data_IF_813505901810
#
_entry.id   IF_813505901810
#
_cell.length_a   1.000
_cell.length_b   1.000
_cell.length_c   1.000
_cell.angle_alpha   90.00
_cell.angle_beta   90.00
_cell.angle_gamma   90.00
#
_symmetry.space_group_name_H-M   'P 1'
#
loop_
_entity.id
_entity.type
_entity.pdbx_description
1 polymer ?
#
# COMPACT_ATOMS: atom_id res chain seq x y z
N UNK A 1 22.51 -30.61 -16.82
CA UNK A 1 21.19 -29.81 -18.02
C UNK A 1 20.46 -29.52 -16.93
N UNK A 2 20.17 -28.09 -16.34
CA UNK A 2 19.28 -27.66 -16.03
C UNK A 2 18.55 -27.14 -16.47
N UNK A 3 16.96 -26.65 -16.67
CA UNK A 3 15.81 -26.31 -17.74
C UNK A 3 15.39 -25.59 -16.29
N UNK A 4 16.40 -24.31 -17.00
CA UNK A 4 15.50 -22.63 -16.82
C UNK A 4 13.78 -22.53 -16.78
N UNK A 5 13.15 -22.69 -15.73
CA UNK A 5 11.74 -22.28 -15.82
C UNK A 5 11.60 -20.70 -16.00
N UNK A 6 11.80 -20.50 -17.62
CA UNK A 6 10.77 -18.26 -17.29
C UNK A 6 9.44 -18.81 -16.57
N UNK A 7 9.55 -17.76 -15.61
CA UNK A 7 8.10 -17.37 -15.04
C UNK A 7 6.88 -16.84 -16.08
N UNK A 8 5.87 -17.58 -16.55
CA UNK A 8 4.95 -17.34 -17.45
C UNK A 8 3.85 -16.29 -16.37
N UNK A 9 4.19 -15.12 -16.75
CA UNK A 9 3.89 -13.67 -17.34
C UNK A 9 2.53 -13.79 -17.97
N UNK A 10 1.36 -13.77 -17.44
CA UNK A 10 0.11 -13.68 -17.33
C UNK A 10 0.22 -13.84 -19.26
N UNK A 11 -0.92 -14.60 -19.59
CA UNK A 11 -1.00 -15.27 -21.04
C UNK A 11 -2.06 -13.93 -21.99
N UNK A 12 -0.84 -13.61 -22.86
CA UNK A 12 -1.97 -12.36 -23.72
C UNK A 12 -2.73 -12.32 -24.53
N UNK A 13 -3.25 -13.88 -24.92
CA UNK A 13 -3.84 -14.40 -25.63
C UNK A 13 -5.49 -14.15 -25.69
N UNK A 14 -5.62 -13.19 -24.67
CA UNK A 14 -7.37 -13.12 -24.15
C UNK A 14 -7.80 -11.40 -24.54
N UNK A 15 -7.37 -10.70 -24.68
CA UNK A 15 -7.61 -9.28 -25.08
C UNK A 15 -7.64 -8.87 -26.22
N UNK A 16 -8.62 -9.56 -27.18
CA UNK A 16 -9.51 -8.79 -28.42
C UNK A 16 -10.69 -8.29 -28.12
N UNK A 17 -10.82 -6.76 -27.43
CA UNK A 17 -11.77 -5.84 -27.93
C UNK A 17 -11.54 -4.54 -27.62
N UNK A 18 -11.48 -3.85 -28.76
CA UNK A 18 -10.76 -2.44 -28.66
C UNK A 18 -11.75 -1.27 -28.61
N UNK A 19 -11.87 -0.16 -27.14
CA UNK A 19 -12.69 0.20 -27.15
C UNK A 19 -11.78 1.64 -27.02
N UNK A 20 -12.47 2.70 -27.15
CA UNK A 20 -11.27 4.16 -26.21
C UNK A 20 -11.00 4.22 -24.94
N UNK A 21 -11.56 3.25 -24.06
CA UNK A 21 -11.83 3.04 -22.57
C UNK A 21 -10.74 1.99 -22.81
N UNK A 22 -10.31 1.49 -23.49
CA UNK A 22 -8.96 0.16 -23.68
C UNK A 22 -7.65 0.64 -23.67
N UNK A 23 -7.36 2.08 -24.34
CA UNK A 23 -6.22 2.43 -24.50
C UNK A 23 -6.25 2.80 -22.91
N UNK A 24 -6.79 3.96 -22.30
CA UNK A 24 -6.46 4.42 -20.99
C UNK A 24 -6.01 3.51 -19.81
N UNK A 25 -7.15 2.20 -20.51
CA UNK A 25 -6.87 1.10 -19.42
C UNK A 25 -5.33 0.69 -19.60
N UNK A 26 -5.03 0.28 -20.79
CA UNK A 26 -3.50 -0.38 -21.24
C UNK A 26 -2.38 1.42 -20.66
N UNK A 27 -2.86 2.26 -20.68
CA UNK A 27 -1.68 3.18 -19.96
C UNK A 27 -1.62 3.00 -18.31
N UNK A 28 -2.81 2.99 -17.65
CA UNK A 28 -2.62 2.79 -16.02
C UNK A 28 -2.12 1.33 -16.27
N UNK A 29 -1.78 0.46 -16.41
CA UNK A 29 -1.29 -1.08 -16.15
C UNK A 29 -0.06 -0.75 -16.64
N UNK A 30 0.36 -0.52 -17.60
CA UNK A 30 1.34 0.00 -18.03
C UNK A 30 2.62 0.90 -16.50
N UNK A 31 1.68 1.87 -16.05
CA UNK A 31 2.64 2.57 -15.17
C UNK A 31 2.61 1.71 -13.69
N UNK A 32 1.74 0.92 -13.52
CA UNK A 32 1.30 0.10 -12.33
C UNK A 32 2.29 -1.46 -12.77
N UNK A 33 2.90 -1.75 -13.48
CA UNK A 33 4.22 -2.83 -14.17
C UNK A 33 5.71 -2.14 -13.51
N UNK A 34 5.17 -0.99 -14.44
CA UNK A 34 7.03 0.15 -14.13
C UNK A 34 7.29 0.67 -12.35
N UNK A 35 5.79 0.35 -12.01
CA UNK A 35 5.95 1.06 -10.57
C UNK A 35 6.37 0.25 -9.50
N UNK A 36 5.91 -1.81 -9.94
CA UNK A 36 6.50 -2.54 -9.46
C UNK A 36 7.64 -2.55 -9.23
N UNK A 37 8.42 -2.79 -10.92
CA UNK A 37 9.73 -2.53 -11.41
C UNK A 37 10.69 -1.85 -10.84
N UNK A 38 10.21 -0.46 -10.57
CA UNK A 38 10.92 0.36 -9.72
C UNK A 38 11.14 0.22 -8.31
N UNK A 39 9.81 -0.88 -7.69
CA UNK A 39 9.32 -0.72 -6.26
C UNK A 39 10.37 -2.01 -5.97
N UNK A 40 10.83 -2.87 -7.12
CA UNK A 40 11.43 -4.02 -6.74
C UNK A 40 13.05 -3.65 -6.84
N UNK A 41 13.99 -3.30 -7.32
CA UNK A 41 14.62 -2.57 -8.20
C UNK A 41 15.18 -1.68 -6.63
N UNK A 42 14.46 -1.03 -6.14
CA UNK A 42 14.80 -0.35 -4.38
C UNK A 42 15.01 -1.34 -3.42
N UNK A 43 14.02 -2.66 -3.70
CA UNK A 43 14.05 -3.09 -2.53
C UNK A 43 15.29 -4.31 -2.85
N UNK A 44 15.54 -4.30 -3.78
CA UNK A 44 16.94 -5.15 -4.24
C UNK A 44 18.13 -4.60 -3.97
N UNK A 45 18.25 -2.98 -4.02
CA UNK A 45 19.20 -2.32 -3.84
C UNK A 45 19.19 -2.49 -2.07
N UNK A 46 18.20 -2.11 -1.35
CA UNK A 46 18.06 -2.08 -0.09
C UNK A 46 18.50 -3.58 0.71
N UNK A 47 18.64 -4.69 -0.03
CA UNK A 47 18.45 -6.02 0.42
C UNK A 47 20.29 -6.30 0.64
N UNK A 48 20.75 -5.50 -0.58
CA UNK A 48 22.18 -5.30 -0.78
C UNK A 48 22.89 -4.87 0.05
N UNK A 49 22.54 -3.73 0.96
CA UNK A 49 22.45 -2.29 1.51
C UNK A 49 22.78 -3.01 2.82
N UNK A 50 22.04 -4.26 2.82
CA UNK A 50 21.58 -4.90 4.47
C UNK A 50 22.17 -5.76 4.63
N UNK A 51 23.08 -6.43 3.98
CA UNK A 51 23.70 -7.83 4.22
C UNK A 51 24.62 -7.18 5.55
N UNK A 52 24.35 -8.45 6.06
CA UNK A 52 25.11 -8.43 7.29
C UNK A 52 24.04 -8.12 8.71
N UNK A 53 22.77 -7.03 8.58
CA UNK A 53 22.40 -6.37 9.60
C UNK A 53 21.04 -6.82 9.24
N UNK A 54 21.14 -7.78 8.81
CA UNK A 54 19.19 -8.44 8.60
C UNK A 54 18.44 -8.31 10.24
N UNK A 55 19.39 -8.91 10.80
CA UNK A 55 18.81 -9.48 12.36
C UNK A 55 18.34 -7.34 12.90
N UNK A 56 19.09 -6.71 12.61
CA UNK A 56 18.96 -5.49 13.29
C UNK A 56 17.84 -4.50 12.83
N UNK A 57 18.13 -4.77 11.43
CA UNK A 57 16.86 -3.97 10.57
C UNK A 57 15.22 -5.18 11.10
N UNK A 58 15.23 -6.39 11.23
CA UNK A 58 14.13 -7.17 11.58
C UNK A 58 13.68 -6.56 12.87
N UNK A 59 14.65 -6.01 13.95
CA UNK A 59 14.19 -5.93 15.09
C UNK A 59 13.74 -4.91 15.55
N UNK A 60 14.14 -3.60 14.28
CA UNK A 60 13.22 -2.65 14.03
C UNK A 60 12.04 -2.50 13.80
N UNK A 61 11.34 -3.21 12.86
CA UNK A 61 10.18 -2.88 12.35
C UNK A 61 9.38 -4.07 12.86
N UNK A 62 10.14 -5.11 13.53
CA UNK A 62 9.29 -6.01 14.29
C UNK A 62 8.81 -5.40 15.59
N UNK A 63 9.41 -4.30 16.57
CA UNK A 63 9.28 -2.96 17.67
C UNK A 63 7.77 -2.54 16.90
N UNK A 64 8.05 -2.06 15.46
CA UNK A 64 6.90 -1.04 15.09
C UNK A 64 5.71 -2.04 15.11
N UNK A 65 5.84 -3.45 14.49
CA UNK A 65 4.91 -4.31 14.71
C UNK A 65 4.11 -4.51 16.31
N UNK A 66 4.89 -4.79 17.13
CA UNK A 66 4.48 -5.42 18.78
C UNK A 66 4.01 -4.28 19.10
N UNK A 67 4.20 -2.99 18.98
CA UNK A 67 3.72 -1.73 19.04
C UNK A 67 2.00 -1.65 18.61
N UNK A 68 1.92 -1.89 17.16
CA UNK A 68 0.64 -1.95 16.59
C UNK A 68 0.12 -2.87 17.04
N UNK A 69 0.87 -3.64 17.07
CA UNK A 69 -0.02 -5.01 17.52
C UNK A 69 -0.93 -4.65 19.53
N UNK A 70 -0.08 -4.35 20.29
CA UNK A 70 -0.68 -3.71 21.55
C UNK A 70 -1.52 -3.16 21.55
N UNK A 71 -1.35 -2.00 20.40
CA UNK A 71 -2.12 -1.10 19.99
C UNK A 71 -4.00 -1.27 20.04
N UNK A 72 -3.47 -2.24 18.68
CA UNK A 72 -4.90 -2.67 18.56
C UNK A 72 -5.30 -4.17 19.12
N UNK A 73 -4.75 -4.59 20.44
CA UNK A 73 -5.48 -5.97 21.13
C UNK A 73 -5.88 -5.22 22.07
N UNK A 74 -6.15 -3.92 22.34
CA UNK A 74 -6.72 -2.96 23.04
C UNK A 74 -8.64 -2.69 22.85
N UNK A 75 -8.33 -3.24 21.65
CA UNK A 75 -9.56 -3.23 21.24
C UNK A 75 -10.33 -4.63 20.62
N UNK A 76 -9.44 -5.20 19.79
CA UNK A 76 -10.11 -6.61 19.36
C UNK A 76 -8.86 -7.36 19.77
N UNK A 77 -9.30 -8.65 20.95
CA UNK A 77 -8.19 -9.87 21.01
C UNK A 77 -7.70 -9.88 19.83
N UNK A 78 -6.30 -10.50 19.62
CA UNK A 78 -5.22 -10.87 19.28
C UNK A 78 -4.51 -12.22 19.89
N UNK A 79 -5.08 -13.46 19.28
CA UNK A 79 -4.68 -14.72 20.08
C UNK A 79 -3.89 -15.47 18.84
N UNK A 80 -3.31 -16.80 19.48
CA UNK A 80 -3.00 -16.85 18.28
C UNK A 80 -4.27 -17.92 17.03
N UNK A 81 -5.19 -18.00 17.09
CA UNK A 81 -6.53 -18.78 16.68
C UNK A 81 -7.03 -17.29 15.74
N UNK A 82 -6.30 -16.39 16.12
CA UNK A 82 -6.93 -14.48 15.20
C UNK A 82 -6.66 -15.33 13.42
N UNK A 83 -7.18 -14.78 12.77
CA UNK A 83 -7.03 -14.85 11.55
C UNK A 83 -6.48 -13.33 10.95
N UNK A 84 -5.65 -12.87 10.48
CA UNK A 84 -4.53 -11.36 10.26
C UNK A 84 -4.65 -11.45 9.10
N UNK A 85 -4.99 -10.67 8.40
CA UNK A 85 -4.63 -10.39 6.13
C UNK A 85 -4.08 -8.72 6.76
N UNK A 86 -2.62 -9.08 6.24
CA UNK A 86 -2.44 -7.72 5.48
C UNK A 86 -2.21 -8.26 4.18
N UNK A 87 -2.85 -6.29 3.68
CA UNK A 87 -2.93 -6.21 2.04
C UNK A 87 -2.06 -5.03 1.86
N UNK A 88 -0.68 -5.35 1.05
CA UNK A 88 0.50 -5.01 0.40
C UNK A 88 1.25 -5.14 1.68
N UNK A 89 1.55 -6.35 2.79
CA UNK A 89 2.53 -6.78 2.98
C UNK A 89 3.75 -6.21 3.11
N UNK A 90 4.94 -6.23 1.66
CA UNK A 90 5.68 -6.10 1.02
C UNK A 90 6.66 -6.36 1.73
N UNK A 91 8.30 -5.61 1.52
CA UNK A 91 9.23 -5.99 2.49
C UNK A 91 9.57 -6.02 3.51
N UNK A 92 8.39 -5.63 4.34
CA UNK A 92 8.93 -5.12 6.04
C UNK A 92 7.31 -4.87 6.69
N UNK A 93 6.20 -5.08 6.53
CA UNK A 93 4.76 -5.25 6.61
C UNK A 93 4.77 -5.55 7.85
N UNK A 94 3.48 -5.50 8.66
CA UNK A 94 3.39 -5.30 10.18
C UNK A 94 3.07 -6.75 10.65
N UNK A 95 2.82 -7.47 9.65
CA UNK A 95 2.52 -9.19 9.43
C UNK A 95 3.73 -9.87 10.25
N UNK A 96 4.88 -9.55 9.51
CA UNK A 96 6.20 -10.10 9.70
C UNK A 96 6.17 -10.02 11.45
N UNK A 97 6.06 -9.15 12.05
CA UNK A 97 6.59 -8.88 13.43
C UNK A 97 5.12 -8.94 14.49
N UNK A 98 4.38 -9.10 13.87
CA UNK A 98 2.84 -9.45 14.53
C UNK A 98 2.75 -10.35 15.92
N UNK A 99 3.62 -11.47 15.70
CA UNK A 99 3.59 -12.60 16.80
C UNK A 99 2.99 -13.97 16.36
N UNK A 100 2.36 -14.19 17.31
CA UNK A 100 1.30 -15.63 17.01
C UNK A 100 0.40 -15.04 16.95
N UNK A 101 -0.16 -15.51 15.34
CA UNK A 101 -1.58 -15.25 15.15
C UNK A 101 -2.24 -16.12 13.80
N UNK A 102 -2.80 -16.76 13.01
CA UNK A 102 -2.87 -17.10 12.05
C UNK A 102 -3.23 -16.15 10.65
N UNK A 103 -1.91 -15.63 10.48
CA UNK A 103 -1.51 -14.47 9.57
C UNK A 103 -0.88 -14.74 8.17
N UNK A 104 -1.85 -13.89 7.49
CA UNK A 104 -1.19 -14.36 5.87
C UNK A 104 -1.40 -12.73 5.57
N UNK A 105 0.16 -12.54 4.33
CA UNK A 105 0.56 -11.25 3.73
C UNK A 105 -0.12 -11.79 2.18
N UNK A 106 -0.50 -10.49 1.91
CA UNK A 106 -0.99 -9.93 0.66
C UNK A 106 -0.06 -9.09 -0.28
N UNK A 107 1.30 -9.39 -1.36
CA UNK A 107 1.92 -7.83 -2.10
C UNK A 107 1.84 -8.84 -3.70
N UNK A 108 1.67 -7.75 -4.66
CA UNK A 108 1.89 -8.47 -5.89
C UNK A 108 3.74 -9.12 -5.67
N UNK A 109 4.62 -8.28 -5.39
CA UNK A 109 5.91 -9.05 -4.93
C UNK A 109 6.14 -9.82 -4.24
N UNK A 110 5.34 -10.48 -3.45
CA UNK A 110 5.69 -11.66 -2.32
C UNK A 110 6.75 -12.82 -2.12
N UNK A 111 6.77 -13.59 -3.83
CA UNK A 111 7.53 -14.09 -4.63
C UNK A 111 9.19 -13.80 -4.12
N UNK A 112 9.01 -12.28 -4.81
CA UNK A 112 10.54 -11.65 -4.81
C UNK A 112 10.61 -10.90 -3.65
N UNK A 113 9.70 -10.95 -2.62
CA UNK A 113 10.76 -10.89 -1.38
C UNK A 113 10.85 -11.54 -0.23
N UNK A 114 10.65 -12.81 -0.69
CA UNK A 114 11.15 -14.18 0.13
C UNK A 114 12.60 -14.27 -0.21
N UNK A 115 12.96 -14.17 -1.12
CA UNK A 115 14.40 -14.27 -1.54
C UNK A 115 15.30 -13.54 -1.32
N UNK A 116 14.28 -12.30 -1.47
CA UNK A 116 15.65 -10.69 -1.01
C UNK A 116 15.53 -10.87 0.78
N UNK A 117 14.52 -11.32 1.44
CA UNK A 117 14.38 -10.72 2.97
C UNK A 117 14.02 -11.94 3.56
N UNK A 118 14.87 -13.82 3.13
CA UNK A 118 14.84 -15.16 3.69
C UNK A 118 14.43 -14.88 5.18
N UNK A 119 15.26 -14.02 5.82
CA UNK A 119 15.32 -13.76 7.63
C UNK A 119 13.90 -13.69 8.28
N UNK A 120 12.81 -13.11 7.55
CA UNK A 120 11.61 -12.54 8.18
C UNK A 120 10.52 -13.04 7.56
N UNK A 121 10.65 -12.91 5.68
CA UNK A 121 9.41 -12.99 5.01
C UNK A 121 9.40 -14.62 4.52
N UNK A 122 10.30 -15.67 5.81
CA UNK A 122 9.05 -16.89 5.54
C UNK A 122 8.41 -16.97 7.13
N UNK A 123 8.52 -16.37 8.30
CA UNK A 123 7.65 -16.38 9.20
C UNK A 123 5.81 -16.30 8.92
N UNK A 124 5.63 -16.01 8.37
CA UNK A 124 4.39 -15.69 7.93
C UNK A 124 3.88 -16.21 6.32
N UNK A 125 3.36 -16.75 6.00
CA UNK A 125 2.75 -17.40 4.69
C UNK A 125 2.44 -16.19 4.11
N UNK A 126 2.95 -15.74 2.51
CA UNK A 126 2.65 -14.67 1.76
C UNK A 126 1.98 -15.10 0.22
N UNK A 127 0.94 -14.40 -0.30
CA UNK A 127 0.40 -14.70 -1.56
C UNK A 127 0.74 -13.30 -2.42
N UNK A 128 1.40 -13.85 -3.78
CA UNK A 128 1.51 -12.56 -4.38
C UNK A 128 0.08 -12.60 -4.95
N UNK A 129 -0.12 -11.78 -5.31
CA UNK A 129 -2.14 -11.14 -5.21
C UNK A 129 -2.12 -10.03 -5.48
N UNK A 130 -2.88 -8.82 -6.04
CA UNK A 130 -2.94 -7.43 -6.29
C UNK A 130 -4.56 -7.48 -4.98
N UNK A 131 -4.16 -6.54 -4.15
CA UNK A 131 -4.84 -5.62 -3.33
C UNK A 131 -6.60 -5.32 -3.78
N UNK A 132 -6.61 -5.01 -4.96
CA UNK A 132 -7.69 -4.73 -5.97
C UNK A 132 -8.52 -5.72 -6.09
N UNK A 133 -8.24 -7.46 -5.96
CA UNK A 133 -9.07 -8.69 -5.98
C UNK A 133 -8.22 -9.62 -5.08
N UNK A 134 -8.46 -9.55 -3.82
CA UNK A 134 -7.91 -10.57 -3.27
C UNK A 134 -8.74 -12.31 -2.73
N UNK A 135 -7.76 -12.73 -3.29
CA UNK A 135 -8.32 -14.36 -3.01
C UNK A 135 -8.56 -15.00 -1.89
N UNK A 136 -9.84 -14.29 -1.30
CA UNK A 136 -10.47 -15.04 0.02
C UNK A 136 -11.75 -14.75 -0.24
N UNK A 137 -12.11 -15.54 0.58
CA UNK A 137 -14.24 -15.50 0.49
C UNK A 137 -13.87 -14.80 1.67
N UNK A 138 -15.48 -13.60 1.35
CA UNK A 138 -16.15 -13.03 2.28
C UNK A 138 -15.36 -13.57 3.71
N UNK A 139 -15.78 -12.09 4.79
CA UNK A 139 -15.90 -12.15 6.56
C UNK A 139 -15.12 -13.45 6.14
N UNK A 140 -14.06 -13.25 5.90
CA UNK A 140 -12.58 -14.77 6.05
C UNK A 140 -11.49 -14.23 7.47
N UNK A 141 -11.37 -12.63 7.40
CA UNK A 141 -10.37 -12.27 8.91
C UNK A 141 -10.81 -11.72 9.97
N UNK A 142 -10.14 -11.96 10.80
CA UNK A 142 -10.75 -11.30 12.22
C UNK A 142 -10.13 -10.05 12.11
N UNK A 143 -9.15 -9.47 12.08
CA UNK A 143 -8.23 -8.23 11.69
C UNK A 143 -7.74 -8.23 10.46
N UNK A 144 -7.85 -7.08 9.84
CA UNK A 144 -7.44 -6.89 8.45
C UNK A 144 -6.28 -5.52 8.68
N UNK A 145 -4.96 -5.18 7.96
CA UNK A 145 -4.30 -4.51 8.00
C UNK A 145 -3.43 -4.15 6.80
N UNK A 146 -3.07 -2.84 6.27
CA UNK A 146 -3.33 -2.21 5.20
C UNK A 146 -2.38 -0.89 5.84
N UNK A 147 -0.93 -1.27 5.24
CA UNK A 147 0.09 0.09 6.00
C UNK A 147 0.46 0.93 5.09
N UNK A 148 0.07 1.48 4.82
CA UNK A 148 0.39 2.72 3.38
C UNK A 148 0.76 1.97 2.40
N UNK A 149 -0.58 1.61 1.38
CA UNK A 149 -0.23 0.41 0.34
C UNK A 149 -0.96 1.57 -1.00
N UNK A 150 -2.35 1.60 -0.50
CA UNK A 150 -3.40 1.79 -1.81
C UNK A 150 -2.83 3.30 -2.37
N UNK A 151 -1.99 3.93 -2.16
CA UNK A 151 -1.39 5.07 -3.03
C UNK A 151 -0.44 4.61 -4.25
N UNK A 152 -0.10 3.66 -4.11
CA UNK A 152 0.24 2.87 -5.18
C UNK A 152 -0.43 2.12 -6.32
N UNK A 153 -1.66 2.00 -5.70
CA UNK A 153 -2.69 0.86 -6.75
C UNK A 153 -3.29 1.60 -7.79
N UNK A 154 -3.69 1.02 -8.64
CA UNK A 154 -4.82 1.69 -9.77
C UNK A 154 -6.23 2.08 -9.37
N UNK A 155 -6.43 0.63 -8.39
CA UNK A 155 -8.13 1.52 -7.77
C UNK A 155 -8.18 1.38 -6.22
N UNK A 156 -7.59 2.62 -5.67
CA UNK A 156 -7.09 2.66 -4.05
C UNK A 156 -8.84 2.55 -3.46
N UNK A 157 -10.12 2.51 -4.24
CA UNK A 157 -11.22 2.53 -3.91
C UNK A 157 -11.57 1.04 -3.94
N UNK A 158 -11.04 -0.05 -4.90
CA UNK A 158 -11.03 -1.08 -4.72
C UNK A 158 -10.73 -1.79 -3.90
N UNK A 159 -9.63 -1.71 -3.39
CA UNK A 159 -8.58 -1.87 -2.64
C UNK A 159 -9.44 -1.85 -0.85
N UNK A 160 -10.01 -0.78 -0.81
CA UNK A 160 -11.03 -0.61 0.37
C UNK A 160 -12.14 -1.20 0.60
N UNK A 161 -12.80 -1.33 -0.80
CA UNK A 161 -13.86 -2.23 -0.61
C UNK A 161 -13.64 -3.38 0.07
N UNK A 162 -12.47 -4.19 -0.56
CA UNK A 162 -11.57 -5.41 -0.64
C UNK A 162 -11.25 -6.24 0.82
N UNK A 163 -10.99 -5.09 1.66
CA UNK A 163 -10.60 -5.07 2.60
C UNK A 163 -11.68 -5.30 3.44
N UNK A 164 -12.57 -4.47 3.51
CA UNK A 164 -14.14 -4.46 4.08
C UNK A 164 -14.89 -5.80 3.36
N UNK A 165 -14.77 -6.11 2.48
CA UNK A 165 -15.42 -7.56 2.05
C UNK A 165 -14.82 -8.75 2.64
N UNK A 166 -12.98 -9.27 2.88
CA UNK A 166 -12.70 -9.91 3.44
C UNK A 166 -12.75 -9.86 5.27
N UNK A 167 -13.31 -8.73 6.00
CA UNK A 167 -13.06 -8.57 7.03
C UNK A 167 -14.48 -9.64 7.99
N UNK A 168 -14.46 -9.80 8.69
CA UNK A 168 -15.86 -10.44 9.43
C UNK A 168 -16.34 -9.65 10.08
N UNK A 169 -18.04 -9.47 9.77
CA UNK A 169 -18.33 -8.65 10.61
C UNK A 169 -18.30 -8.87 12.40
N UNK A 170 -18.11 -7.52 13.30
CA UNK A 170 -17.15 -7.64 14.17
C UNK A 170 -15.83 -7.22 14.33
N UNK A 171 -15.01 -7.46 13.03
CA UNK A 171 -13.61 -7.50 13.11
C UNK A 171 -13.27 -6.48 12.69
N UNK A 172 -12.14 -5.98 13.22
CA UNK A 172 -11.01 -4.86 13.11
C UNK A 172 -10.25 -4.61 11.93
N UNK A 173 -10.51 -3.26 11.47
CA UNK A 173 -9.82 -2.92 10.05
C UNK A 173 -8.47 -1.80 11.07
N UNK A 174 -7.57 -1.91 10.23
CA UNK A 174 -6.29 -0.96 10.54
C UNK A 174 -6.05 -0.50 9.08
N UNK A 175 -5.73 0.77 8.87
CA UNK A 175 -5.60 1.49 7.61
C UNK A 175 -4.69 2.45 7.81
N UNK A 176 -3.63 2.70 7.58
CA UNK A 176 -2.81 4.07 6.90
C UNK A 176 -2.91 4.19 5.35
N UNK A 177 -2.58 5.77 4.96
CA UNK A 177 -2.08 5.51 3.89
C UNK A 177 -1.36 6.82 3.69
N UNK A 178 -0.66 7.33 3.00
CA UNK A 178 -0.34 8.73 2.75
C UNK A 178 -1.10 9.75 1.55
N UNK A 179 -1.26 10.97 2.56
CA UNK A 179 -2.23 11.95 1.87
C UNK A 179 -1.65 13.30 1.82
N UNK A 180 -2.18 13.68 0.60
CA UNK A 180 -1.58 15.05 -0.26
C UNK A 180 -2.34 16.30 0.02
N UNK A 181 -1.38 17.17 -0.01
CA UNK A 181 -2.54 18.42 -0.45
C UNK A 181 -3.38 18.34 -2.28
N UNK A 182 -4.49 19.20 -1.51
CA UNK A 182 -5.35 18.95 -3.29
C UNK A 182 -4.76 19.34 -4.28
N UNK A 183 -3.63 20.08 -4.63
CA UNK A 183 -3.42 20.21 -5.71
C UNK A 183 -2.19 19.57 -6.11
N UNK A 184 -1.82 18.66 -5.66
CA UNK A 184 -0.86 16.95 -6.06
C UNK A 184 -2.37 16.71 -7.20
N UNK A 185 -3.52 16.42 -6.46
CA UNK A 185 -4.73 15.41 -6.85
C UNK A 185 -4.95 16.37 -8.45
N UNK A 186 -4.79 17.54 -8.40
CA UNK A 186 -5.60 18.07 -9.42
C UNK A 186 -4.31 18.39 -10.62
N UNK A 187 -3.33 18.58 -10.29
CA UNK A 187 -2.16 18.59 -11.24
C UNK A 187 -1.88 16.91 -11.57
N UNK A 188 -2.17 15.99 -11.02
CA UNK A 188 -1.74 14.43 -11.42
C UNK A 188 -2.88 14.60 -12.53
N UNK A 189 -4.09 14.99 -12.22
CA UNK A 189 -5.54 14.88 -13.56
C UNK A 189 -5.11 16.03 -14.28
N UNK A 190 -4.37 17.05 -14.56
CA UNK A 190 -3.76 17.86 -15.64
C UNK A 190 -2.69 17.25 -15.97
N UNK A 191 -1.68 16.34 -15.38
CA UNK A 191 -0.41 15.57 -16.06
C UNK A 191 -1.49 14.80 -16.90
N UNK A 192 -2.47 13.61 -16.50
CA UNK A 192 -3.57 13.09 -17.68
C UNK A 192 -4.04 13.72 -18.66
N UNK A 193 -4.08 15.07 -18.75
CA UNK A 193 -4.51 15.53 -19.62
C UNK A 193 -3.78 15.55 -21.06
N UNK A 194 -2.48 16.23 -20.34
CA UNK A 194 -1.19 16.69 -21.45
C UNK A 194 -0.61 15.58 -22.04
N UNK A 195 -0.69 14.37 -21.07
CA UNK A 195 0.16 13.12 -21.84
C UNK A 195 -1.43 12.24 -22.86
N UNK A 196 -2.41 12.85 -22.51
CA UNK A 196 -3.53 12.72 -23.79
C UNK A 196 -3.44 13.60 -24.96
N UNK A 197 -2.87 15.05 -25.09
CA UNK A 197 -2.33 15.94 -25.53
C UNK A 197 -0.98 15.37 -26.47
N UNK A 198 -0.32 14.22 -26.06
CA UNK A 198 0.77 14.02 -26.29
C UNK A 198 2.22 14.97 -26.00
N UNK A 199 2.01 15.53 -25.27
CA UNK A 199 3.19 16.53 -24.87
C UNK A 199 3.97 15.98 -23.30
N UNK A 200 4.98 15.92 -23.64
CA UNK A 200 5.62 14.63 -22.43
C UNK A 200 6.48 15.41 -21.32
N UNK A 201 5.23 16.32 -20.56
CA UNK A 201 5.40 16.74 -19.12
C UNK A 201 5.97 15.90 -18.20
N UNK A 202 7.01 14.81 -17.78
CA UNK A 202 7.26 14.39 -16.58
C UNK A 202 7.88 15.31 -15.61
N UNK A 203 7.15 15.67 -15.04
CA UNK A 203 7.47 16.55 -13.84
C UNK A 203 8.14 15.36 -12.65
N UNK A 204 8.98 15.48 -11.85
CA UNK A 204 9.75 14.23 -11.27
C UNK A 204 9.02 14.22 -9.92
N UNK A 205 8.39 15.04 -9.29
CA UNK A 205 7.50 15.13 -8.08
C UNK A 205 6.26 14.62 -7.87
N UNK A 206 5.94 14.04 -9.14
CA UNK A 206 4.07 13.14 -9.49
C UNK A 206 4.82 12.18 -10.01
N UNK A 207 5.82 11.73 -9.95
CA UNK A 207 6.28 10.16 -10.87
C UNK A 207 6.58 9.13 -9.42
N UNK A 208 6.19 9.48 -8.59
CA UNK A 208 6.05 8.54 -7.00
C UNK A 208 5.31 7.91 -7.13
N UNK A 209 3.94 8.31 -7.02
CA UNK A 209 2.57 7.76 -6.62
C UNK A 209 1.38 7.75 -7.38
N UNK A 210 1.13 6.66 -7.59
CA UNK A 210 0.07 6.47 -9.15
C UNK A 210 -1.38 7.62 -8.86
N UNK A 211 -1.90 7.89 -7.66
CA UNK A 211 -3.19 8.65 -7.02
C UNK A 211 -2.70 9.22 -6.38
N UNK A 212 -2.93 10.70 -6.23
CA UNK A 212 -2.80 11.43 -4.72
C UNK A 212 -3.93 11.69 -4.45
N UNK A 213 -4.37 10.95 -3.49
CA UNK A 213 -5.26 10.65 -2.05
C UNK A 213 -5.25 12.28 -1.24
N UNK A 214 -6.45 12.98 -0.84
CA UNK A 214 -6.44 13.79 0.22
C UNK A 214 -7.42 13.55 1.54
N UNK A 215 -6.82 13.91 2.32
CA UNK A 215 -8.03 13.49 3.60
C UNK A 215 -9.29 13.25 3.52
N UNK A 216 -9.86 14.07 2.98
CA UNK A 216 -11.28 14.42 3.05
C UNK A 216 -11.69 13.23 1.76
N UNK A 217 -11.56 12.92 1.22
CA UNK A 217 -11.67 12.04 0.03
C UNK A 217 -10.91 10.38 1.04
N UNK A 218 -10.31 10.84 1.40
CA UNK A 218 -10.22 8.80 2.30
C UNK A 218 -11.43 8.69 3.31
N UNK A 219 -11.83 10.10 4.12
CA UNK A 219 -12.87 9.88 4.88
C UNK A 219 -13.95 9.82 4.42
N UNK A 220 -14.43 10.30 3.38
CA UNK A 220 -15.46 10.10 2.87
C UNK A 220 -15.77 8.61 2.05
N UNK A 221 -14.66 7.77 1.43
CA UNK A 221 -14.91 6.69 0.65
C UNK A 221 -15.37 6.00 2.17
N UNK A 222 -14.36 5.58 3.21
CA UNK A 222 -14.92 4.77 4.58
C UNK A 222 -15.79 5.08 5.03
N UNK A 223 -16.41 6.41 4.98
CA UNK A 223 -17.91 6.93 5.37
C UNK A 223 -18.80 6.39 4.89
N UNK A 224 -18.94 5.94 3.99
CA UNK A 224 -20.17 5.00 2.81
C UNK A 224 -19.75 3.45 3.32
N UNK A 225 -19.24 3.09 3.94
CA UNK A 225 -18.73 1.57 4.17
C UNK A 225 -19.54 1.16 5.48
N UNK A 226 -20.01 0.14 5.48
CA UNK A 226 -20.52 -0.38 7.16
C UNK A 226 -19.73 -0.84 8.05
N UNK A 227 -19.01 -0.01 8.67
CA UNK A 227 -17.97 0.61 9.82
C UNK A 227 -18.62 1.00 10.72
N UNK A 228 -17.90 0.52 11.73
CA UNK A 228 -18.04 2.22 12.94
C UNK A 228 -16.64 2.71 13.24
N UNK A 229 -16.33 3.68 12.61
CA UNK A 229 -14.84 4.23 12.74
C UNK A 229 -14.72 4.65 14.56
N UNK A 230 -13.63 3.89 14.64
CA UNK A 230 -13.47 4.24 16.02
C UNK A 230 -12.45 5.43 16.36
N UNK A 231 -11.07 5.57 15.50
CA UNK A 231 -10.33 6.26 15.56
C UNK A 231 -10.15 6.87 13.90
N UNK A 232 -10.10 7.94 13.79
CA UNK A 232 -9.61 8.52 12.41
C UNK A 232 -8.56 9.79 12.63
N UNK A 233 -7.24 10.11 12.14
CA UNK A 233 -6.19 11.09 12.53
C UNK A 233 -5.12 11.00 11.10
N UNK A 234 -5.24 12.09 11.26
CA UNK A 234 -3.88 12.55 10.37
C UNK A 234 -3.25 13.60 10.65
N UNK A 235 -1.92 13.38 10.55
CA UNK A 235 -0.65 14.47 10.59
C UNK A 235 -0.18 15.78 9.56
N UNK A 236 -1.47 15.81 8.98
CA UNK A 236 -1.14 17.28 8.10
C UNK A 236 -0.52 18.36 8.71
N UNK A 237 -0.96 19.03 9.94
CA UNK A 237 -0.24 20.08 10.56
C UNK A 237 0.68 19.62 10.92
N UNK A 238 1.41 18.94 11.65
CA UNK A 238 2.87 18.59 12.01
C UNK A 238 3.82 18.21 10.46
N UNK A 239 3.19 17.72 9.53
CA UNK A 239 3.99 17.59 8.22
C UNK A 239 3.92 18.92 7.50
N UNK A 240 3.11 20.09 7.69
CA UNK A 240 2.96 21.12 7.02
C UNK A 240 4.71 21.81 8.26
N UNK A 241 4.30 22.03 9.29
CA UNK A 241 5.55 22.35 9.74
C UNK A 241 6.77 22.06 9.69
N UNK A 242 6.87 20.63 9.39
CA UNK A 242 8.03 20.02 8.79
C UNK A 242 8.53 20.52 7.78
N UNK A 243 7.72 20.44 7.04
CA UNK A 243 8.40 20.44 5.37
C UNK A 243 8.61 21.93 5.43
N UNK A 244 7.46 23.01 6.11
CA UNK A 244 8.18 24.51 6.29
C UNK A 244 9.50 24.85 6.64
N UNK A 245 10.06 23.71 7.77
CA UNK A 245 11.18 24.19 8.48
C UNK A 245 12.58 23.56 7.24
N UNK A 246 12.55 22.47 6.25
CA UNK A 246 13.08 21.84 6.00
C UNK A 246 13.84 22.50 4.77
N UNK A 247 15.12 22.75 4.49
CA UNK A 247 16.11 23.14 3.53
C UNK A 247 15.59 23.18 2.13
N UNK A 248 15.45 24.02 1.44
CA UNK A 248 15.34 24.45 0.16
C UNK A 248 16.59 23.61 -0.53
N UNK A 249 16.35 22.03 -1.05
CA UNK A 249 17.09 21.87 -1.59
C UNK A 249 17.29 21.80 -3.50
N UNK A 250 15.50 21.95 -3.87
CA UNK A 250 15.29 21.35 -5.16
C UNK A 250 13.53 22.26 -5.23
N UNK A 251 13.83 22.37 -6.79
CA UNK A 251 12.14 22.37 -6.77
C UNK A 251 11.08 21.96 -6.42
N UNK A 252 11.34 20.33 -5.70
CA UNK A 252 10.30 19.19 -5.21
C UNK A 252 10.34 20.12 -3.75
N UNK A 253 11.47 20.21 -3.34
CA UNK A 253 11.38 20.92 -1.56
C UNK A 253 10.39 21.91 -1.69
N UNK A 254 10.59 22.92 -2.94
CA UNK A 254 9.89 24.36 -3.01
C UNK A 254 8.41 23.80 -2.88
N UNK A 255 7.47 22.74 -3.76
CA UNK A 255 6.45 22.86 -3.50
C UNK A 255 6.21 22.31 -2.60
N UNK A 256 6.81 21.28 -1.62
CA UNK A 256 6.45 20.66 -0.40
C UNK A 256 6.12 21.78 1.07
N UNK A 257 6.48 22.61 0.83
CA UNK A 257 6.35 24.04 1.62
C UNK A 257 5.04 24.74 1.28
N UNK A 258 4.73 24.58 0.05
CA UNK A 258 3.41 25.65 -0.20
C UNK A 258 2.13 24.47 -0.23
N UNK A 259 2.65 23.08 -0.56
CA UNK A 259 1.74 22.35 -0.53
C UNK A 259 2.34 20.79 0.07
N UNK A 260 1.86 20.52 1.26
CA UNK A 260 1.79 19.72 1.94
C UNK A 260 1.89 18.15 1.20
N UNK A 261 3.08 17.17 1.18
CA UNK A 261 3.39 15.67 0.78
C UNK A 261 3.45 14.81 1.50
N UNK A 262 3.03 13.89 1.82
CA UNK A 262 3.03 12.70 2.23
C UNK A 262 2.73 12.72 4.04
N UNK A 263 1.43 13.46 4.32
CA UNK A 263 1.12 13.04 5.52
C UNK A 263 0.65 11.86 5.63
N UNK A 264 0.61 11.18 6.82
CA UNK A 264 0.04 9.93 7.01
C UNK A 264 -1.58 10.47 7.29
N UNK A 265 -2.53 9.64 7.12
CA UNK A 265 -3.76 9.77 7.23
C UNK A 265 -3.80 7.81 8.46
N UNK A 266 -4.36 8.02 9.33
CA UNK A 266 -4.29 6.64 10.08
C UNK A 266 -6.20 6.33 10.12
N UNK A 267 -7.10 5.22 10.09
CA UNK A 267 -8.06 4.69 10.85
C UNK A 267 -7.97 3.60 11.39
N UNK A 268 -9.10 3.60 11.98
CA UNK A 268 -8.98 2.35 13.04
C UNK A 268 -10.79 1.97 13.15
N UNK A 269 -11.18 0.79 12.55
CA UNK A 269 -12.59 0.57 12.24
C UNK A 269 -13.24 -0.87 12.91
N UNK A 270 -14.31 -0.71 13.56
CA UNK A 270 -14.58 -2.27 13.57
C UNK A 270 -15.94 -2.51 12.25
N UNK A 271 -15.54 -3.47 11.92
CA UNK A 271 -17.10 -3.95 10.59
C UNK A 271 -18.74 -4.15 11.36
N UNK A 272 -19.53 -3.34 11.02
CA UNK A 272 -20.74 -3.76 11.29
C UNK A 272 -21.72 -5.04 10.89
N UNK A 273 -22.20 -5.99 12.06
CA UNK A 273 -23.10 -6.46 11.51
C UNK A 273 -24.11 -6.54 10.15
#
# INVERSE_FOLDING_TARGET
MSAEVKPNLIDESKMSNKSKTGWLANKHHERSIRALERQLEYQRKKAESLRGEESKTFMTFWSKSQFKRQMLQKIHPITPETRVLEVGSGAHGLIFGFGKCAGVGVDPLAVHYKNLFPTWQTNVPTIAAIGEQLPFADAAFDVVLSDNVIDHAENPEAIIYELVRVLKPGGLLYFTVNVHHPFYSFASDLHGFWNALGIPLELSAFADHTIHLTPEKVSRIFSELPLEILEQKHNVAETKRNQKQAKMRNFDAGLKKLFYKNALFELIAIRKN
#
